data_IF_915503775276
#
_entry.id   IF_915503775276
#
_cell.length_a   1.000
_cell.length_b   1.000
_cell.length_c   1.000
_cell.angle_alpha   90.00
_cell.angle_beta   90.00
_cell.angle_gamma   90.00
#
_symmetry.space_group_name_H-M   'P 1'
#
loop_
_entity.id
_entity.type
_entity.pdbx_description
1 polymer ?
#
# COMPACT_ATOMS: atom_id res chain seq x y z
N UNK A 1 23.71 21.05 18.82
CA UNK A 1 23.27 19.93 19.30
C UNK A 1 22.45 21.11 20.19
N UNK A 2 20.81 20.84 19.84
CA UNK A 2 20.26 21.09 20.59
C UNK A 2 19.75 20.14 21.68
N UNK A 3 20.06 20.75 23.33
CA UNK A 3 19.65 19.41 23.89
C UNK A 3 18.09 19.31 24.18
N UNK A 4 18.23 18.08 24.17
CA UNK A 4 15.95 17.81 23.86
C UNK A 4 15.54 18.49 25.32
N UNK A 5 14.27 19.49 25.30
CA UNK A 5 13.49 19.66 26.46
C UNK A 5 13.21 18.58 26.95
N UNK A 6 12.57 19.13 28.12
CA UNK A 6 11.86 18.26 29.08
C UNK A 6 10.67 17.27 28.53
N UNK A 7 10.00 18.53 27.39
CA UNK A 7 8.95 18.15 27.20
C UNK A 7 9.06 17.17 25.86
N UNK A 8 10.25 17.13 25.18
CA UNK A 8 10.50 16.30 24.14
C UNK A 8 11.23 14.97 24.85
N UNK A 9 11.39 15.09 25.66
CA UNK A 9 11.82 13.68 26.06
C UNK A 9 10.66 13.03 26.95
N UNK A 10 9.25 13.92 27.38
CA UNK A 10 8.09 13.70 27.75
C UNK A 10 7.30 12.97 26.66
N UNK A 11 7.03 13.31 25.36
CA UNK A 11 7.11 13.07 24.05
C UNK A 11 7.12 11.75 23.80
N UNK A 12 8.62 11.88 23.61
CA UNK A 12 8.86 10.71 23.59
C UNK A 12 8.64 9.66 24.43
N UNK A 13 8.81 9.39 25.35
CA UNK A 13 8.15 8.61 26.16
C UNK A 13 6.69 7.86 26.45
N UNK A 14 5.54 9.06 25.73
CA UNK A 14 4.86 8.64 25.59
C UNK A 14 4.17 7.70 24.57
N UNK A 15 5.27 8.17 23.62
CA UNK A 15 5.41 7.13 22.16
C UNK A 15 5.41 6.03 22.19
N UNK A 16 6.76 5.63 22.66
CA UNK A 16 7.43 4.19 23.42
C UNK A 16 6.31 3.54 24.39
N UNK A 17 5.77 4.51 25.57
CA UNK A 17 4.75 3.99 26.25
C UNK A 17 3.71 3.62 25.91
N UNK A 18 2.92 3.74 24.56
CA UNK A 18 1.71 3.83 23.76
C UNK A 18 1.95 2.13 22.70
N UNK A 19 3.14 2.19 22.17
CA UNK A 19 3.69 1.28 21.76
C UNK A 19 4.07 -0.12 22.54
N UNK A 20 4.25 -0.07 23.63
CA UNK A 20 4.86 -1.08 24.36
C UNK A 20 3.02 -1.59 25.08
N UNK A 21 1.91 -0.49 25.26
CA UNK A 21 0.78 -0.97 25.35
C UNK A 21 -0.11 -1.54 24.28
N UNK A 22 0.15 -1.13 23.19
CA UNK A 22 -0.44 -1.83 21.95
C UNK A 22 -0.13 -3.40 22.24
N UNK A 23 1.31 -3.59 22.15
CA UNK A 23 2.24 -4.95 22.37
C UNK A 23 1.59 -5.60 23.20
N UNK A 24 1.53 -5.51 24.33
CA UNK A 24 1.01 -5.90 25.45
C UNK A 24 -0.58 -6.32 25.66
N UNK A 25 -1.24 -5.32 25.01
CA UNK A 25 -2.73 -5.62 24.66
C UNK A 25 -2.85 -6.63 24.19
N UNK A 26 -2.22 -6.21 22.62
CA UNK A 26 -2.76 -7.96 21.44
C UNK A 26 -1.85 -8.97 21.74
N UNK A 27 -0.63 -9.01 22.63
CA UNK A 27 -0.39 -10.21 23.11
C UNK A 27 -0.69 -11.02 24.34
N UNK A 28 -1.84 -9.93 24.97
CA UNK A 28 -2.77 -10.75 26.25
C UNK A 28 -4.07 -11.29 25.72
N UNK A 29 -4.85 -10.09 24.52
CA UNK A 29 -5.84 -10.33 24.37
C UNK A 29 -5.79 -11.77 22.77
N UNK A 30 -4.62 -12.04 22.22
CA UNK A 30 -4.28 -12.98 21.26
C UNK A 30 -4.03 -14.30 22.17
N UNK A 31 -3.93 -14.11 23.21
CA UNK A 31 -4.01 -15.26 24.00
C UNK A 31 -5.20 -15.17 24.56
N UNK A 32 -5.71 -14.71 25.29
CA UNK A 32 -6.95 -15.08 25.53
C UNK A 32 -8.29 -15.36 24.74
N UNK A 33 -8.51 -14.64 23.76
CA UNK A 33 -9.69 -14.21 22.90
C UNK A 33 -9.58 -15.55 22.20
N UNK A 34 -8.43 -16.78 22.10
CA UNK A 34 -8.32 -17.73 20.97
C UNK A 34 -9.02 -17.86 19.98
N UNK A 35 -8.46 -16.41 18.72
CA UNK A 35 -9.07 -16.54 17.39
C UNK A 35 -8.32 -17.13 16.35
N UNK A 36 -6.59 -17.12 16.68
CA UNK A 36 -5.80 -18.07 16.50
C UNK A 36 -4.96 -18.93 17.30
N UNK A 37 -4.55 -20.39 17.00
CA UNK A 37 -3.44 -21.26 17.49
C UNK A 37 -2.62 -20.42 17.50
N UNK A 38 -2.21 -19.79 17.76
CA UNK A 38 -0.76 -19.04 17.31
C UNK A 38 -0.68 -17.90 18.58
N UNK A 39 -0.14 -17.82 19.04
CA UNK A 39 0.28 -16.45 19.92
C UNK A 39 0.51 -15.48 19.52
N UNK A 40 0.32 -13.66 19.38
CA UNK A 40 0.52 -12.57 19.18
C UNK A 40 2.42 -12.58 18.85
N UNK A 41 3.02 -12.82 19.49
CA UNK A 41 4.53 -13.21 19.71
C UNK A 41 5.33 -13.85 19.06
N UNK A 42 4.57 -15.32 18.67
CA UNK A 42 5.13 -16.62 17.46
C UNK A 42 5.29 -15.80 16.40
N UNK A 43 6.74 -16.37 16.52
CA UNK A 43 7.76 -15.87 14.76
C UNK A 43 6.44 -15.91 13.55
N UNK A 44 6.11 -17.45 13.53
CA UNK A 44 4.96 -17.61 12.25
C UNK A 44 3.90 -16.16 12.12
N UNK A 45 3.68 -16.00 13.11
CA UNK A 45 2.41 -14.39 13.08
C UNK A 45 3.49 -13.81 13.02
N UNK A 46 4.87 -13.07 13.62
CA UNK A 46 5.59 -12.08 13.26
C UNK A 46 6.14 -11.72 11.73
N UNK A 47 6.32 -13.40 11.20
CA UNK A 47 6.91 -12.99 9.92
C UNK A 47 5.10 -12.68 8.97
N UNK A 48 4.05 -13.47 9.60
CA UNK A 48 2.75 -13.16 8.85
C UNK A 48 2.64 -11.41 8.70
N UNK A 49 2.54 -10.83 9.68
CA UNK A 49 3.00 -9.18 10.28
C UNK A 49 3.62 -8.78 8.96
N UNK A 50 5.26 -9.47 9.15
CA UNK A 50 6.16 -8.58 8.35
C UNK A 50 5.75 -8.33 6.91
N UNK A 51 5.07 -10.24 6.43
CA UNK A 51 4.96 -10.27 5.17
C UNK A 51 3.95 -8.97 4.74
N UNK A 52 2.68 -8.87 5.75
CA UNK A 52 1.26 -8.03 5.00
C UNK A 52 1.99 -6.61 5.17
N UNK A 53 2.92 -6.35 5.96
CA UNK A 53 3.20 -4.88 6.11
C UNK A 53 4.39 -4.46 5.23
N UNK A 54 5.33 -5.12 4.17
CA UNK A 54 6.15 -5.20 3.13
C UNK A 54 5.59 -4.18 2.08
N UNK A 55 4.61 -4.91 1.23
CA UNK A 55 3.97 -3.91 0.27
C UNK A 55 3.52 -2.15 0.71
N UNK A 56 2.88 -1.92 2.24
CA UNK A 56 2.81 -0.93 2.74
C UNK A 56 3.97 0.04 3.01
N UNK A 57 5.04 -0.75 3.80
CA UNK A 57 6.08 -0.08 3.50
C UNK A 57 7.26 0.53 1.97
N UNK A 58 7.30 -0.38 1.38
CA UNK A 58 7.46 0.01 0.09
C UNK A 58 6.39 1.31 -0.67
N UNK A 59 5.20 1.16 -0.80
CA UNK A 59 4.52 2.42 -0.68
C UNK A 59 4.60 3.41 -0.20
N UNK A 60 5.08 3.44 1.16
CA UNK A 60 5.52 4.72 2.14
C UNK A 60 7.12 5.20 1.72
N UNK A 61 7.53 4.18 1.70
CA UNK A 61 8.80 4.96 0.86
C UNK A 61 8.75 5.90 -0.34
N UNK A 62 7.60 5.21 -1.23
CA UNK A 62 7.86 6.19 -2.08
C UNK A 62 6.88 7.73 -1.89
N UNK A 63 6.34 7.62 -1.23
CA UNK A 63 5.29 8.49 -0.23
C UNK A 63 6.09 9.38 0.52
N UNK A 64 7.13 9.06 0.87
CA UNK A 64 8.07 10.22 1.53
C UNK A 64 8.70 11.09 0.44
N UNK A 65 9.06 10.36 -0.63
CA UNK A 65 10.15 10.86 -1.55
C UNK A 65 9.09 12.16 -1.75
N UNK A 66 7.89 12.43 -2.38
CA UNK A 66 7.08 13.37 -2.73
C UNK A 66 6.73 13.90 -1.57
N UNK A 67 6.40 13.72 -0.62
CA UNK A 67 6.50 14.45 0.90
C UNK A 67 7.54 15.30 1.52
N UNK A 68 8.67 14.82 0.52
CA UNK A 68 10.27 15.66 1.10
C UNK A 68 9.98 16.84 0.10
N UNK A 69 9.22 16.74 -1.79
CA UNK A 69 9.13 17.87 -2.41
C UNK A 69 7.58 18.90 -1.81
N UNK A 70 7.18 18.62 -0.38
CA UNK A 70 6.16 19.64 -0.78
C UNK A 70 4.84 18.88 -1.20
N UNK A 71 4.63 17.90 -1.62
CA UNK A 71 3.26 17.54 -1.78
C UNK A 71 3.09 16.30 -1.74
N UNK A 72 1.21 15.87 -1.76
CA UNK A 72 1.08 14.57 -1.39
C UNK A 72 0.12 14.45 -2.52
N UNK A 73 0.43 12.60 -2.62
CA UNK A 73 -0.28 11.97 -3.46
C UNK A 73 -1.10 11.36 -3.06
N UNK A 74 -3.22 11.36 -2.99
CA UNK A 74 -3.96 10.86 -2.41
C UNK A 74 -4.58 9.67 -3.94
N UNK A 75 -3.41 8.83 -4.48
CA UNK A 75 -3.89 8.41 -5.56
C UNK A 75 -3.09 7.20 -5.60
N UNK A 76 -2.31 7.21 -5.09
CA UNK A 76 -1.34 5.51 -4.62
C UNK A 76 -2.01 4.63 -4.10
N UNK A 77 -3.61 4.70 -3.62
CA UNK A 77 -3.84 3.44 -3.45
C UNK A 77 -4.91 2.94 -4.32
N UNK A 78 -5.54 3.82 -5.30
CA UNK A 78 -6.38 3.58 -6.20
C UNK A 78 -5.33 3.09 -7.33
N UNK A 79 -4.03 3.66 -7.87
CA UNK A 79 -2.85 3.44 -8.28
C UNK A 79 -2.37 2.13 -8.27
N UNK A 80 -2.18 1.42 -7.04
CA UNK A 80 -2.15 0.34 -6.50
C UNK A 80 -3.06 -1.25 -6.56
N UNK A 81 -4.58 -0.86 -6.34
CA UNK A 81 -5.63 -1.52 -6.78
C UNK A 81 -5.56 -1.70 -8.33
N UNK A 82 -5.75 -0.82 -9.23
CA UNK A 82 -5.54 -0.75 -11.03
C UNK A 82 -4.31 -1.63 -11.31
N UNK A 83 -3.11 -1.45 -10.72
CA UNK A 83 -1.79 -2.06 -10.97
C UNK A 83 -2.24 -3.22 -10.76
N UNK A 84 -2.60 -4.21 -9.74
CA UNK A 84 -2.70 -5.29 -9.23
C UNK A 84 -3.86 -5.95 -10.11
N UNK A 85 -5.21 -4.85 -10.64
CA UNK A 85 -5.56 -5.96 -11.76
C UNK A 85 -5.17 -5.95 -12.74
N UNK A 86 -4.38 -5.29 -13.20
CA UNK A 86 -3.79 -5.54 -14.81
C UNK A 86 -3.01 -6.19 -14.77
N UNK A 87 -1.93 -6.43 -13.68
CA UNK A 87 -1.71 -7.87 -13.15
C UNK A 87 -2.21 -9.55 -13.31
N UNK A 88 -3.34 -9.35 -12.91
CA UNK A 88 -3.95 -10.53 -12.54
C UNK A 88 -4.63 -10.42 -14.04
N UNK A 89 -5.19 -9.47 -14.50
CA UNK A 89 -5.64 -9.60 -15.52
C UNK A 89 -5.11 -10.21 -17.04
N UNK A 90 -3.86 -9.44 -17.10
CA UNK A 90 -2.69 -10.36 -18.03
C UNK A 90 -2.40 -11.80 -17.53
N UNK A 91 -2.49 -12.22 -16.98
CA UNK A 91 -1.96 -13.62 -16.76
C UNK A 91 -3.07 -14.34 -17.45
N UNK A 92 -4.30 -13.82 -17.63
CA UNK A 92 -5.59 -14.48 -18.32
C UNK A 92 -5.36 -14.55 -19.71
N UNK A 93 -3.99 -13.94 -20.66
CA UNK A 93 -4.19 -13.76 -22.08
C UNK A 93 -3.57 -14.91 -22.42
N UNK A 94 -4.13 -15.40 -23.82
CA UNK A 94 -3.36 -16.29 -24.62
C UNK A 94 -2.38 -16.71 -24.39
N UNK A 95 -1.53 -15.34 -25.13
CA UNK A 95 -0.25 -15.54 -24.88
C UNK A 95 1.10 -15.89 -23.49
N UNK A 96 0.82 -15.21 -22.24
CA UNK A 96 0.62 -15.28 -21.10
C UNK A 96 0.75 -16.91 -20.72
N UNK A 97 -0.54 -17.61 -20.89
CA UNK A 97 -0.39 -18.65 -20.55
C UNK A 97 0.37 -19.66 -20.95
N UNK A 98 0.67 -19.47 -22.19
CA UNK A 98 2.21 -19.98 -23.37
C UNK A 98 3.75 -20.06 -22.55
N UNK A 99 3.78 -18.90 -21.76
CA UNK A 99 4.81 -18.67 -21.27
C UNK A 99 5.67 -19.02 -19.90
N UNK A 100 4.72 -19.88 -19.38
CA UNK A 100 5.72 -20.77 -18.38
C UNK A 100 5.99 -19.84 -17.41
N UNK A 101 6.93 -20.37 -16.89
CA UNK A 101 7.81 -19.30 -15.73
C UNK A 101 8.14 -18.22 -15.40
N UNK A 102 7.87 -17.69 -17.10
CA UNK A 102 7.88 -16.21 -17.43
C UNK A 102 6.73 -15.38 -17.62
N UNK A 103 5.64 -15.97 -16.94
CA UNK A 103 4.14 -15.45 -17.27
C UNK A 103 4.32 -14.27 -15.94
N UNK A 104 5.03 -15.09 -14.18
CA UNK A 104 4.96 -14.28 -13.93
C UNK A 104 5.60 -12.88 -13.59
N UNK A 105 7.06 -12.74 -14.01
CA UNK A 105 7.89 -11.81 -14.21
C UNK A 105 7.28 -10.88 -15.04
N UNK A 106 7.05 -11.38 -16.47
CA UNK A 106 5.58 -10.44 -17.26
C UNK A 106 5.07 -9.79 -16.04
N UNK A 107 3.83 -10.45 -16.03
CA UNK A 107 2.53 -9.53 -14.85
C UNK A 107 3.29 -8.61 -14.29
N UNK A 108 4.31 -9.10 -13.22
CA UNK A 108 4.62 -7.62 -12.21
C UNK A 108 5.21 -6.41 -13.27
N UNK A 109 5.74 -6.67 -14.50
CA UNK A 109 6.17 -5.84 -15.40
C UNK A 109 5.32 -5.09 -15.83
N UNK A 110 4.01 -5.62 -15.97
CA UNK A 110 2.87 -4.39 -16.80
C UNK A 110 2.42 -4.05 -15.53
N UNK A 111 2.59 -4.29 -14.21
CA UNK A 111 1.61 -3.77 -12.96
C UNK A 111 2.82 -2.63 -12.69
N UNK A 112 4.11 -2.87 -12.71
CA UNK A 112 4.63 -1.70 -12.26
C UNK A 112 4.76 -0.42 -13.54
N UNK A 113 4.67 -1.24 -14.91
CA UNK A 113 4.08 -0.06 -16.42
C UNK A 113 3.06 0.70 -15.79
N UNK A 114 2.15 0.02 -14.97
CA UNK A 114 0.58 1.00 -14.93
C UNK A 114 0.80 2.06 -13.86
N UNK A 115 1.89 1.10 -12.59
CA UNK A 115 2.09 2.48 -11.76
C UNK A 115 3.27 3.78 -12.38
N UNK A 116 3.96 3.69 -13.05
CA UNK A 116 4.78 4.60 -13.83
C UNK A 116 3.80 5.09 -14.62
N UNK A 117 3.13 4.99 -15.91
CA UNK A 117 1.91 5.51 -16.57
C UNK A 117 0.80 6.24 -15.34
N UNK A 118 0.33 5.60 -14.61
CA UNK A 118 -0.60 6.55 -13.76
C UNK A 118 0.20 7.54 -13.27
N UNK A 119 1.24 7.15 -12.22
CA UNK A 119 1.83 8.22 -11.59
C UNK A 119 2.66 9.57 -12.95
N UNK A 120 2.78 9.03 -13.88
CA UNK A 120 3.43 10.43 -14.96
C UNK A 120 2.54 11.10 -15.24
N UNK A 121 1.27 10.26 -16.05
CA UNK A 121 -0.41 11.62 -15.83
C UNK A 121 -0.38 12.34 -14.98
N UNK A 122 -0.37 11.90 -13.24
CA UNK A 122 -0.75 12.98 -11.95
C UNK A 122 0.51 13.86 -12.21
N UNK A 123 1.85 13.60 -12.28
CA UNK A 123 3.24 14.38 -12.48
C UNK A 123 2.81 15.44 -13.61
N UNK A 124 2.33 14.76 -15.05
CA UNK A 124 2.66 15.54 -15.75
C UNK A 124 1.22 17.01 -15.83
N UNK A 125 0.13 16.40 -15.48
CA UNK A 125 -0.70 17.34 -15.48
C UNK A 125 -0.28 18.29 -14.02
N UNK A 126 0.44 18.53 -12.97
CA UNK A 126 0.65 18.95 -11.75
C UNK A 126 1.38 20.27 -12.59
N UNK A 127 2.63 19.41 -13.06
CA UNK A 127 4.00 20.15 -13.90
C UNK A 127 2.91 21.35 -15.17
N UNK A 128 2.47 20.56 -15.78
CA UNK A 128 1.67 21.26 -16.88
C UNK A 128 0.97 22.43 -16.37
N UNK A 129 0.01 22.27 -15.78
CA UNK A 129 -1.38 23.47 -15.14
C UNK A 129 -0.56 24.10 -13.78
N UNK A 130 0.23 23.61 -13.27
CA UNK A 130 0.47 24.58 -11.70
C UNK A 130 -0.64 23.78 -11.02
N UNK A 131 -1.33 23.10 -10.33
CA UNK A 131 -2.17 23.10 -10.29
C UNK A 131 -1.75 22.20 -8.82
N UNK A 132 -2.35 22.23 -7.70
CA UNK A 132 -1.82 21.68 -6.75
C UNK A 132 -2.19 20.25 -6.11
N UNK A 133 -0.65 19.00 -6.48
CA UNK A 133 -0.84 18.01 -6.12
C UNK A 133 -2.10 17.12 -5.49
N UNK A 134 -2.37 17.61 -4.58
CA UNK A 134 -3.69 17.24 -3.25
C UNK A 134 -4.96 17.35 -4.68
N UNK A 135 -5.01 18.59 -4.94
CA UNK A 135 -6.18 18.69 -6.11
C UNK A 135 -6.09 17.45 -6.97
N UNK A 136 -5.35 17.33 -8.17
CA UNK A 136 -4.95 16.46 -9.31
C UNK A 136 -4.84 15.33 -8.58
N UNK A 137 -4.08 14.65 -7.64
CA UNK A 137 -4.10 13.13 -6.99
C UNK A 137 -5.70 12.66 -6.54
N UNK A 138 -6.41 13.80 -6.05
CA UNK A 138 -7.57 13.33 -5.20
C UNK A 138 -8.83 12.83 -6.31
N UNK A 139 -8.46 13.91 -7.80
CA UNK A 139 -9.16 13.88 -8.92
C UNK A 139 -8.86 12.24 -9.20
N UNK A 140 -7.60 12.11 -9.45
CA UNK A 140 -7.04 10.81 -10.21
C UNK A 140 -7.84 9.36 -9.40
N UNK A 141 -7.30 9.83 -7.53
CA UNK A 141 -8.07 8.69 -7.32
C UNK A 141 -9.80 8.31 -7.31
N UNK A 142 -10.18 8.95 -7.01
CA UNK A 142 -11.76 9.28 -7.80
C UNK A 142 -12.01 8.57 -9.30
N UNK A 143 -10.89 8.97 -10.40
CA UNK A 143 -11.47 8.37 -11.46
C UNK A 143 -10.62 6.89 -11.55
N UNK A 144 -9.40 6.54 -11.13
CA UNK A 144 -8.37 5.06 -10.98
C UNK A 144 -9.83 4.01 -10.08
N UNK A 145 -10.30 5.02 -9.40
CA UNK A 145 -11.50 4.09 -8.23
C UNK A 145 -12.56 3.62 -9.24
N UNK A 146 -13.01 4.55 -10.04
CA UNK A 146 -14.25 4.15 -10.98
C UNK A 146 -13.86 3.39 -12.12
N UNK A 147 -12.10 3.12 -12.55
CA UNK A 147 -12.36 1.89 -13.50
C UNK A 147 -12.28 0.78 -12.64
N UNK A 148 -11.60 0.80 -11.53
CA UNK A 148 -11.25 -0.49 -10.58
C UNK A 148 -12.84 -1.14 -10.59
N UNK A 149 -13.71 -0.14 -10.28
CA UNK A 149 -15.08 -0.90 -10.48
C UNK A 149 -15.39 -1.00 -11.86
N UNK A 150 -15.68 -0.27 -12.61
CA UNK A 150 -16.53 -1.02 -14.30
C UNK A 150 -15.55 -2.64 -14.36
N UNK A 151 -14.31 -2.38 -14.06
CA UNK A 151 -13.83 -3.96 -14.54
C UNK A 151 -13.79 -4.36 -13.86
N UNK A 152 -14.04 -4.35 -12.35
CA UNK A 152 -14.42 -5.75 -12.01
C UNK A 152 -16.22 -6.00 -11.71
N UNK A 153 -17.00 -5.28 -12.35
CA UNK A 153 -18.53 -4.89 -12.26
C UNK A 153 -18.97 -5.60 -10.52
N UNK A 154 -19.18 -4.08 -10.13
CA UNK A 154 -20.03 -4.37 -8.80
C UNK A 154 -19.85 -5.45 -8.01
N UNK A 155 -19.01 -6.54 -7.59
CA UNK A 155 -18.69 -7.63 -7.22
C UNK A 155 -17.40 -7.62 -6.66
N UNK A 156 -17.65 -7.41 -5.40
CA UNK A 156 -16.43 -7.60 -4.52
C UNK A 156 -15.82 -8.60 -4.59
N UNK A 157 -14.48 -8.85 -4.99
CA UNK A 157 -13.28 -9.86 -5.52
C UNK A 157 -13.22 -11.22 -5.25
N UNK A 158 -14.85 -11.24 -4.67
CA UNK A 158 -14.95 -12.63 -4.21
C UNK A 158 -14.34 -14.25 -4.77
N UNK A 159 -13.49 -13.53 -6.12
CA UNK A 159 -13.44 -14.83 -6.85
C UNK A 159 -11.74 -14.87 -6.18
N UNK A 160 -11.23 -14.19 -5.64
CA UNK A 160 -9.81 -14.45 -5.29
C UNK A 160 -9.71 -15.12 -4.11
N UNK A 161 -10.17 -16.47 -3.84
CA UNK A 161 -9.56 -17.63 -3.06
C UNK A 161 -8.21 -17.41 -2.96
N UNK A 162 -7.88 -17.00 -1.50
CA UNK A 162 -6.44 -16.68 -1.23
C UNK A 162 -5.81 -18.42 -0.46
#
# INVERSE_FOLDING_TARGET
MKMATRKDLLKQGAIWGFIVLELAFFSIAGNYLSVTDTAFMDFDNMLLLLKQSAPIGIIALGMTIIMINGNIDLSVGATFALAAIVMLDSMTWPFMQNLGDWAIPLAWGFALLTGVVLGAINGLIVWKTGVDAFIVTLGSMLGFRGLVFMYNGEQPTSHLNW
#
